data_IF_524833252890
#
_entry.id   IF_524833252890
#
_cell.length_a   1.000
_cell.length_b   1.000
_cell.length_c   1.000
_cell.angle_alpha   90.00
_cell.angle_beta   90.00
_cell.angle_gamma   90.00
#
_symmetry.space_group_name_H-M   'P 1'
#
loop_
_entity.id
_entity.type
_entity.pdbx_description
1 polymer ?
#
# COMPACT_ATOMS: atom_id res chain seq x y z
N UNK A 1 6.15 -2.66 4.21
CA UNK A 1 4.49 -2.46 4.15
C UNK A 1 3.96 -3.29 3.81
N UNK A 2 3.03 -3.87 4.85
CA UNK A 2 2.09 -5.09 4.30
C UNK A 2 0.61 -4.31 3.96
N UNK A 3 0.72 -4.37 2.74
CA UNK A 3 -0.89 -4.57 2.17
C UNK A 3 -1.08 -5.99 2.74
N UNK A 4 -2.11 -6.53 3.23
CA UNK A 4 -2.74 -7.36 3.49
C UNK A 4 -3.47 -7.79 1.89
N UNK A 5 -3.35 -9.10 1.48
CA UNK A 5 -3.29 -9.46 0.38
C UNK A 5 -3.86 -10.88 -0.16
N UNK A 6 -5.42 -11.29 0.85
CA UNK A 6 -5.95 -12.41 0.41
C UNK A 6 -5.60 -13.30 -0.60
N UNK A 7 -5.22 -14.45 -0.47
CA UNK A 7 -4.40 -15.35 -1.55
C UNK A 7 -5.71 -15.14 -3.19
N UNK A 8 -6.47 -15.04 -2.48
CA UNK A 8 -7.21 -15.42 -3.76
C UNK A 8 -8.14 -14.33 -4.30
N UNK A 9 -7.65 -12.85 -4.46
CA UNK A 9 -8.06 -11.58 -4.94
C UNK A 9 -8.43 -10.65 -4.26
N UNK A 10 -7.07 -10.11 -3.82
CA UNK A 10 -7.71 -8.75 -3.40
C UNK A 10 -6.73 -7.62 -3.13
N UNK A 11 -5.59 -7.40 -4.17
CA UNK A 11 -5.47 -6.26 -4.37
C UNK A 11 -6.04 -5.01 -5.06
N UNK A 12 -7.10 -5.43 -5.46
CA UNK A 12 -7.75 -4.81 -6.56
C UNK A 12 -9.04 -5.34 -6.69
N UNK A 13 -9.87 -4.41 -6.19
CA UNK A 13 -11.70 -4.79 -6.08
C UNK A 13 -12.24 -4.26 -7.35
N UNK A 14 -11.45 -3.72 -8.06
CA UNK A 14 -11.82 -3.67 -9.40
C UNK A 14 -10.77 -3.79 -10.74
N UNK A 15 -10.56 -3.72 -11.85
CA UNK A 15 -9.57 -3.84 -12.58
C UNK A 15 -8.45 -2.91 -12.29
N UNK A 16 -9.33 -1.60 -12.00
CA UNK A 16 -8.42 -0.51 -11.66
C UNK A 16 -8.72 0.59 -9.92
N UNK A 17 -9.09 -0.12 -9.21
CA UNK A 17 -9.20 0.20 -8.00
C UNK A 17 -9.10 -0.74 -7.01
N UNK A 18 -7.66 -0.08 -6.29
CA UNK A 18 -7.09 -0.73 -5.59
C UNK A 18 -7.58 -0.73 -3.96
N UNK A 19 -7.91 -2.27 -3.41
CA UNK A 19 -8.32 -2.33 -2.06
C UNK A 19 -7.23 -1.43 -0.71
N UNK A 20 -7.58 -0.79 0.15
CA UNK A 20 -7.16 0.07 0.91
C UNK A 20 -7.17 -0.71 2.17
N UNK A 21 -6.03 -1.65 2.64
CA UNK A 21 -5.77 -2.00 4.04
C UNK A 21 -6.39 -0.96 5.21
N UNK A 22 -7.73 -0.44 4.88
CA UNK A 22 -8.04 0.16 5.70
C UNK A 22 -8.27 -0.35 7.01
N UNK A 23 -9.15 -1.41 7.07
CA UNK A 23 -9.88 -2.08 7.96
C UNK A 23 -10.02 -2.37 9.29
N UNK A 24 -8.55 -2.39 10.05
CA UNK A 24 -7.90 -1.98 11.05
C UNK A 24 -6.90 -1.49 11.56
N UNK A 25 -5.54 -1.97 11.19
CA UNK A 25 -4.38 -1.46 11.56
C UNK A 25 -4.07 0.06 11.25
N UNK A 26 -4.65 0.40 10.04
CA UNK A 26 -4.52 1.85 9.50
C UNK A 26 -5.22 2.73 9.95
N UNK A 27 -6.24 2.13 9.98
CA UNK A 27 -7.35 3.47 10.75
C UNK A 27 -6.73 3.79 12.10
N UNK A 28 -6.25 2.90 13.34
CA UNK A 28 -6.11 2.64 14.36
C UNK A 28 -4.36 3.55 14.26
N UNK A 29 -3.68 3.65 13.50
CA UNK A 29 -2.59 4.14 13.57
C UNK A 29 -2.83 5.45 13.74
N UNK A 30 -3.66 5.97 12.22
CA UNK A 30 -3.94 7.08 12.65
C UNK A 30 -4.29 7.78 13.69
N UNK A 31 -5.69 7.33 13.91
CA UNK A 31 -6.01 7.44 15.36
C UNK A 31 -4.91 7.92 16.57
N UNK A 32 -4.01 6.70 16.62
CA UNK A 32 -3.08 6.75 17.97
C UNK A 32 -2.28 8.03 17.48
N UNK A 33 -2.09 8.54 15.90
CA UNK A 33 -1.07 9.63 15.92
C UNK A 33 -1.63 11.02 16.11
N UNK A 34 -3.57 11.07 15.77
CA UNK A 34 -4.39 12.16 16.25
C UNK A 34 -4.22 12.23 17.32
N UNK A 35 -4.07 11.34 18.26
CA UNK A 35 -4.35 11.42 19.85
C UNK A 35 -3.28 11.98 20.52
N UNK A 36 -1.88 11.44 20.04
CA UNK A 36 -0.65 11.31 20.30
C UNK A 36 0.22 12.83 19.89
N UNK A 37 -0.59 13.70 19.04
CA UNK A 37 0.11 14.70 18.41
C UNK A 37 0.88 14.53 17.62
N UNK A 38 1.34 13.22 17.16
CA UNK A 38 2.29 13.00 16.01
C UNK A 38 2.08 13.05 14.48
N UNK A 39 3.46 13.47 12.88
CA UNK A 39 2.92 13.47 12.03
C UNK A 39 2.17 11.73 11.54
N UNK A 40 1.41 11.47 10.40
CA UNK A 40 0.59 10.25 10.44
C UNK A 40 1.26 10.56 8.93
N UNK A 41 1.80 9.93 8.07
CA UNK A 41 2.08 9.19 6.94
C UNK A 41 1.10 7.73 6.26
N UNK A 42 0.09 8.32 5.43
CA UNK A 42 -0.60 7.35 4.97
C UNK A 42 -0.17 6.67 3.76
N UNK A 43 1.05 5.53 3.75
CA UNK A 43 2.12 4.40 3.19
C UNK A 43 1.07 3.51 1.90
N UNK A 44 -0.51 3.29 3.04
CA UNK A 44 -1.35 2.48 2.27
C UNK A 44 -1.61 2.86 0.92
N UNK A 45 -2.22 4.30 1.28
CA UNK A 45 -3.21 5.46 0.34
C UNK A 45 -2.07 5.69 -0.74
N UNK A 46 -0.61 6.45 -0.56
CA UNK A 46 0.01 6.46 -1.74
C UNK A 46 0.11 5.57 -2.46
N UNK A 47 0.65 4.26 -2.10
CA UNK A 47 1.05 3.00 -2.99
C UNK A 47 -0.11 2.69 -3.20
N UNK A 48 -1.27 2.75 -3.11
CA UNK A 48 -2.33 2.02 -3.61
C UNK A 48 -2.91 2.73 -4.91
N UNK A 49 -2.48 4.11 -4.71
CA UNK A 49 -2.40 5.78 -5.99
C UNK A 49 -1.60 4.84 -7.02
N UNK A 50 -0.51 4.27 -7.28
CA UNK A 50 0.53 4.10 -7.69
C UNK A 50 0.30 2.46 -8.21
N UNK A 51 -0.52 1.83 -7.74
CA UNK A 51 -0.53 0.58 -8.08
C UNK A 51 -1.91 0.87 -9.21
N UNK A 52 -2.85 1.10 -9.08
CA UNK A 52 -3.90 1.68 -9.42
C UNK A 52 -3.33 2.52 -11.07
N UNK A 53 -2.30 3.27 -11.26
CA UNK A 53 -1.58 3.80 -12.19
C UNK A 53 -1.12 2.91 -13.07
N UNK A 54 -0.58 1.57 -12.54
CA UNK A 54 0.24 0.84 -12.64
C UNK A 54 -0.48 -0.36 -13.92
N UNK A 55 -1.73 -0.56 -13.34
CA UNK A 55 -2.95 -1.69 -13.45
C UNK A 55 -2.62 -2.73 -12.93
N UNK A 56 -3.45 -3.65 -12.46
CA UNK A 56 -3.20 -5.02 -12.08
C UNK A 56 -2.27 -6.17 -12.56
N UNK A 57 -2.17 -6.06 -13.68
CA UNK A 57 -1.05 -7.08 -14.38
C UNK A 57 0.33 -6.53 -14.25
N UNK A 58 0.53 -5.37 -14.15
CA UNK A 58 2.15 -4.80 -13.89
C UNK A 58 2.42 -5.21 -12.73
N UNK A 59 1.80 -5.09 -11.67
CA UNK A 59 1.30 -4.74 -9.97
C UNK A 59 1.44 -6.45 -9.54
N UNK A 60 1.29 -6.86 -10.02
CA UNK A 60 1.42 -8.77 -9.98
C UNK A 60 3.03 -9.48 -10.09
N UNK A 61 3.43 -8.31 -11.23
CA UNK A 61 5.27 -8.30 -10.96
C UNK A 61 6.29 -7.60 -9.67
N UNK A 62 5.13 -7.02 -9.22
CA UNK A 62 5.95 -6.50 -7.83
C UNK A 62 5.79 -7.18 -6.79
N UNK A 63 5.45 -8.41 -6.88
CA UNK A 63 5.32 -9.47 -5.69
C UNK A 63 6.30 -10.82 -5.97
N UNK A 64 7.22 -11.13 -4.93
CA UNK A 64 8.10 -12.07 -5.71
C UNK A 64 7.56 -13.85 -5.70
N UNK A 65 6.56 -13.87 -4.31
CA UNK A 65 6.02 -15.88 -4.58
C UNK A 65 4.98 -15.77 -4.10
N UNK A 66 4.49 -14.26 -3.19
CA UNK A 66 2.71 -14.49 -2.85
C UNK A 66 2.70 -12.77 -2.68
N UNK A 67 1.48 -12.51 -2.44
CA UNK A 67 0.85 -11.25 -2.36
C UNK A 67 1.56 -10.05 -1.39
N UNK A 68 1.86 -10.93 -0.47
CA UNK A 68 2.48 -9.82 0.45
C UNK A 68 3.91 -9.06 0.79
N UNK A 69 5.06 -10.05 -0.08
CA UNK A 69 6.27 -9.54 0.15
C UNK A 69 6.47 -9.41 -1.75
N UNK A 70 6.82 -8.32 -1.96
CA UNK A 70 7.55 -7.27 -2.92
C UNK A 70 8.79 -7.91 -3.36
N UNK A 71 8.96 -8.00 -4.87
CA UNK A 71 10.06 -7.97 -5.32
C UNK A 71 11.02 -6.91 -5.21
N UNK A 72 12.16 -7.06 -6.19
CA UNK A 72 13.35 -5.56 -5.38
C UNK A 72 12.29 -4.52 -6.31
N UNK A 73 11.86 -4.53 -7.57
CA UNK A 73 11.22 -4.05 -8.09
C UNK A 73 9.90 -2.75 -7.46
N UNK A 74 9.12 -4.06 -7.04
CA UNK A 74 7.56 -3.51 -5.78
C UNK A 74 8.46 -2.86 -4.79
N UNK A 75 9.71 -3.47 -4.22
CA UNK A 75 10.36 -2.87 -2.88
C UNK A 75 10.69 -1.32 -3.18
N UNK A 76 11.15 -0.80 -4.47
CA UNK A 76 11.84 0.35 -4.84
C UNK A 76 10.45 1.05 -4.74
N UNK A 77 9.44 0.78 -5.51
CA UNK A 77 8.01 1.56 -5.61
C UNK A 77 7.43 1.83 -4.32
N UNK A 78 7.53 0.44 -2.97
CA UNK A 78 7.23 1.20 -2.22
C UNK A 78 8.05 2.24 -1.36
N UNK A 79 9.63 2.17 -1.27
CA UNK A 79 10.08 3.18 -0.84
C UNK A 79 10.28 4.56 -1.13
N UNK A 80 9.72 4.53 -2.66
CA UNK A 80 9.35 5.75 -3.30
C UNK A 80 7.97 6.84 -2.71
N UNK A 81 6.91 6.10 -2.27
CA UNK A 81 5.45 5.74 -1.56
C UNK A 81 6.24 6.67 -0.17
N UNK A 82 7.35 6.15 0.31
CA UNK A 82 7.36 6.53 1.68
C UNK A 82 8.14 8.06 1.60
N UNK A 83 9.21 8.03 1.13
CA UNK A 83 9.85 9.21 -0.10
C UNK A 83 8.85 10.42 0.07
N UNK A 84 7.75 10.05 -0.25
CA UNK A 84 6.66 10.82 -0.80
C UNK A 84 5.77 11.42 -0.14
N UNK A 85 5.86 10.84 1.02
CA UNK A 85 4.72 10.79 2.26
C UNK A 85 5.66 11.51 3.18
N UNK A 86 7.03 11.63 3.04
CA UNK A 86 8.03 12.39 3.97
C UNK A 86 7.90 13.59 3.43
N UNK A 87 7.77 14.44 2.31
CA UNK A 87 8.12 15.32 1.47
C UNK A 87 7.28 16.27 1.71
N UNK A 88 6.00 16.00 1.96
CA UNK A 88 4.47 16.37 2.01
C UNK A 88 3.56 16.66 0.63
#
# INVERSE_FOLDING_TARGET
MILFVDKDTTLFRSSSICYRGWLYFGKWARQVAKQTKVPFVDLNEISARKFERYGKEKVKTMFYLDSIHTSEFGAKVNAKSAVEGLRG
#
